data_IF_440360695102
#
_entry.id   IF_440360695102
#
_cell.length_a   1.000
_cell.length_b   1.000
_cell.length_c   1.000
_cell.angle_alpha   90.00
_cell.angle_beta   90.00
_cell.angle_gamma   90.00
#
_symmetry.space_group_name_H-M   'P 1'
#
loop_
_entity.id
_entity.type
_entity.pdbx_description
1 polymer ?
#
# COMPACT_ATOMS: atom_id res chain seq x y z
N UNK A 1 -7.19 1.06 -14.66
CA UNK A 1 -6.81 0.16 -14.09
C UNK A 1 -6.24 0.41 -12.20
N UNK A 2 -7.00 0.05 -11.58
CA UNK A 2 -6.49 0.78 -9.97
C UNK A 2 -5.42 -0.56 -9.22
N UNK A 3 -4.31 -0.18 -8.65
CA UNK A 3 -3.55 -1.45 -8.04
C UNK A 3 -3.87 -0.75 -6.42
N UNK A 4 -3.69 -1.60 -5.67
CA UNK A 4 -3.70 -1.45 -4.10
C UNK A 4 -2.23 -2.72 -4.31
N UNK A 5 -1.58 -1.86 -3.50
CA UNK A 5 -0.07 -2.17 -2.91
C UNK A 5 -0.07 -2.69 -1.45
N UNK A 6 0.62 -3.98 -1.71
CA UNK A 6 0.65 -4.96 -0.64
C UNK A 6 2.24 -4.75 0.60
N UNK A 7 1.73 -4.92 1.87
CA UNK A 7 2.65 -4.71 2.60
C UNK A 7 4.35 -4.49 2.28
N UNK A 8 5.09 -4.62 1.16
CA UNK A 8 6.20 -4.37 1.45
C UNK A 8 6.01 -2.69 0.60
N UNK A 9 5.36 -1.86 0.49
CA UNK A 9 4.89 -0.96 0.24
C UNK A 9 4.50 -0.33 0.83
N UNK A 10 3.54 -0.54 2.22
CA UNK A 10 2.72 0.16 3.34
C UNK A 10 4.16 1.16 3.79
N UNK A 11 4.19 2.23 4.04
CA UNK A 11 5.03 2.77 4.39
C UNK A 11 4.68 3.10 6.17
N UNK A 12 5.11 1.76 6.55
CA UNK A 12 5.72 1.34 8.38
C UNK A 12 6.37 2.50 8.90
N UNK A 13 6.61 3.40 9.00
CA UNK A 13 7.29 4.57 9.62
C UNK A 13 7.29 4.01 11.47
N UNK A 14 8.42 3.88 12.09
CA UNK A 14 9.29 4.18 13.43
C UNK A 14 8.73 5.93 14.10
N UNK A 15 8.17 5.47 15.02
CA UNK A 15 7.58 6.52 15.90
C UNK A 15 8.01 6.64 17.03
N UNK A 16 8.46 7.98 17.30
CA UNK A 16 9.12 8.61 18.76
C UNK A 16 8.53 8.34 20.07
N UNK A 17 8.90 7.52 20.99
CA UNK A 17 7.85 7.23 22.48
C UNK A 17 7.30 8.11 23.02
N UNK A 18 6.13 8.23 23.44
CA UNK A 18 5.18 8.59 24.04
C UNK A 18 4.44 7.78 25.46
N UNK A 19 4.46 7.51 26.16
CA UNK A 19 4.26 6.52 26.91
C UNK A 19 2.54 5.92 27.01
N UNK A 20 1.65 6.60 26.60
CA UNK A 20 0.25 6.35 26.90
C UNK A 20 -0.30 6.02 25.39
N UNK A 21 0.44 6.05 24.29
CA UNK A 21 0.06 5.88 23.19
C UNK A 21 0.57 4.74 22.48
N UNK A 22 1.60 4.45 23.03
CA UNK A 22 2.85 2.99 22.40
C UNK A 22 2.18 1.84 22.08
N UNK A 23 0.73 1.38 22.50
CA UNK A 23 0.21 -0.04 22.01
C UNK A 23 -0.49 0.13 21.01
N UNK A 24 -1.07 0.85 20.70
CA UNK A 24 -1.98 1.32 19.22
C UNK A 24 -0.63 1.38 18.12
N UNK A 25 0.21 1.46 17.85
CA UNK A 25 0.76 1.65 16.94
C UNK A 25 2.51 0.82 16.66
N UNK A 26 2.20 -0.37 17.78
CA UNK A 26 3.10 -0.77 17.05
C UNK A 26 2.84 -2.15 16.70
N UNK A 27 4.13 -2.39 15.71
CA UNK A 27 3.80 -3.46 14.82
C UNK A 27 4.67 -4.71 15.55
N UNK A 28 3.62 -6.21 15.45
CA UNK A 28 4.41 -7.19 15.95
C UNK A 28 5.43 -7.39 15.11
N UNK A 29 5.35 -7.56 13.73
CA UNK A 29 5.98 -7.55 12.67
C UNK A 29 7.51 -6.62 12.41
N UNK A 30 7.46 -6.00 12.49
CA UNK A 30 8.10 -4.66 12.85
C UNK A 30 9.28 -5.05 14.15
N UNK A 31 8.35 -4.84 15.00
CA UNK A 31 9.11 -4.89 16.53
C UNK A 31 9.31 -3.25 17.43
N UNK A 32 8.51 -1.96 16.38
CA UNK A 32 8.19 -1.17 16.96
C UNK A 32 7.00 0.25 16.13
N UNK A 33 7.10 0.98 16.62
CA UNK A 33 6.09 1.85 16.51
C UNK A 33 5.55 2.51 15.13
N UNK A 34 4.71 1.91 14.42
CA UNK A 34 4.63 2.40 12.89
C UNK A 34 3.50 3.09 12.15
N UNK A 35 3.50 3.80 11.75
CA UNK A 35 2.33 4.29 10.92
C UNK A 35 2.32 3.48 9.33
N UNK A 36 1.09 3.25 9.17
CA UNK A 36 0.65 2.57 7.71
C UNK A 36 0.12 3.80 6.90
N UNK A 37 0.73 3.70 5.40
CA UNK A 37 -0.22 4.34 4.40
C UNK A 37 -0.74 3.33 3.52
N UNK A 38 -2.00 3.26 3.01
CA UNK A 38 -2.45 2.35 1.78
C UNK A 38 -2.22 3.65 0.79
N UNK A 39 -1.78 3.31 -0.33
CA UNK A 39 -1.96 4.10 -2.30
C UNK A 39 -2.67 3.16 -2.82
N UNK A 40 -3.94 3.83 -3.44
CA UNK A 40 -3.87 3.39 -4.87
C UNK A 40 -3.28 4.36 -6.04
N UNK A 41 -2.98 3.26 -7.19
CA UNK A 41 -2.22 3.98 -7.91
C UNK A 41 -2.83 2.89 -8.90
N UNK A 42 -2.94 4.14 -9.87
CA UNK A 42 -2.79 4.07 -11.74
C UNK A 42 -1.84 3.61 -12.26
N UNK A 43 -1.61 2.49 -12.96
CA UNK A 43 -0.55 2.08 -13.52
C UNK A 43 0.08 2.39 -14.82
N UNK A 44 -0.76 3.19 -15.72
CA UNK A 44 -0.91 3.69 -16.65
C UNK A 44 0.19 5.04 -16.71
N UNK A 45 -0.61 5.60 -15.91
CA UNK A 45 0.54 6.89 -16.01
C UNK A 45 0.91 6.88 -14.23
N UNK A 46 1.08 6.28 -13.56
CA UNK A 46 1.51 6.31 -12.34
C UNK A 46 1.31 7.06 -11.18
N UNK A 47 -0.20 7.73 -11.43
CA UNK A 47 -0.80 8.94 -10.75
C UNK A 47 -1.21 8.19 -9.22
N UNK A 48 -0.86 8.83 -8.22
CA UNK A 48 -1.49 8.31 -7.16
C UNK A 48 -2.66 8.63 -6.52
N UNK A 49 -3.94 7.78 -6.98
CA UNK A 49 -5.41 8.17 -7.13
C UNK A 49 -5.71 8.34 -5.69
N UNK A 50 -5.41 8.01 -4.72
CA UNK A 50 -6.10 7.91 -3.28
C UNK A 50 -5.33 7.37 -1.70
N UNK A 51 -5.28 7.92 -0.93
CA UNK A 51 -4.65 7.65 0.16
C UNK A 51 -4.88 7.19 1.60
N UNK A 52 -5.03 6.22 2.02
CA UNK A 52 -5.51 6.65 3.48
C UNK A 52 -4.53 5.78 4.51
N UNK A 53 -4.60 6.31 5.86
CA UNK A 53 -3.50 6.15 6.81
C UNK A 53 -4.36 5.41 7.89
N UNK A 54 -3.47 4.48 8.61
CA UNK A 54 -4.02 3.61 9.60
C UNK A 54 -2.83 3.22 10.69
N UNK A 55 -2.69 3.05 11.83
CA UNK A 55 -1.74 2.81 13.06
C UNK A 55 -1.01 1.67 12.87
N UNK A 56 0.07 1.26 13.07
CA UNK A 56 0.54 0.05 12.43
C UNK A 56 0.26 -1.56 12.97
N UNK A 57 -0.70 -1.53 13.62
CA UNK A 57 -1.07 -2.70 14.30
C UNK A 57 -2.21 -3.37 13.41
N UNK A 58 -2.98 -2.33 12.80
CA UNK A 58 -3.92 -2.58 11.30
C UNK A 58 -3.66 -3.38 10.39
N UNK A 59 -4.35 -4.44 10.30
CA UNK A 59 -4.27 -5.13 9.29
C UNK A 59 -4.26 -4.45 7.88
N UNK A 60 -3.26 -4.53 6.50
CA UNK A 60 -3.80 -4.19 5.75
C UNK A 60 -5.40 -4.41 4.65
N UNK A 61 -5.45 -5.42 4.90
CA UNK A 61 -7.42 -5.40 4.38
C UNK A 61 -7.66 -4.56 5.15
N UNK A 62 -7.65 -5.03 6.36
CA UNK A 62 -8.49 -4.06 6.90
C UNK A 62 -8.60 -2.42 7.14
N UNK A 63 -7.46 -2.30 7.01
CA UNK A 63 -7.12 -0.54 6.25
C UNK A 63 -7.90 -0.28 5.03
N UNK A 64 -7.76 -1.47 4.49
CA UNK A 64 -8.51 -1.59 2.73
C UNK A 64 -9.93 -0.94 3.24
N UNK A 65 -10.53 -1.53 3.61
CA UNK A 65 -12.46 -1.76 4.16
C UNK A 65 -12.05 -0.19 4.63
N UNK A 66 -11.55 0.20 5.63
CA UNK A 66 -11.73 0.99 6.41
C UNK A 66 -11.79 2.43 5.21
N UNK A 67 -10.77 2.42 4.28
CA UNK A 67 -10.38 3.50 3.65
C UNK A 67 -11.82 4.35 2.73
N UNK A 68 -12.59 3.39 2.66
CA UNK A 68 -13.54 3.61 1.86
C UNK A 68 -13.98 3.83 0.43
N UNK A 69 -12.57 3.59 -0.14
CA UNK A 69 -12.48 4.56 -1.23
C UNK A 69 -13.10 3.92 -2.79
N UNK A 70 -14.37 4.88 -2.77
CA UNK A 70 -15.01 4.52 -4.02
C UNK A 70 -14.00 4.40 -5.60
N UNK A 71 -13.85 2.89 -5.55
CA UNK A 71 -13.30 2.57 -6.97
C UNK A 71 -14.81 2.48 -8.04
N UNK A 72 -14.69 2.87 -9.39
CA UNK A 72 -15.30 2.86 -10.00
C UNK A 72 -15.89 1.31 -10.72
N UNK A 73 -17.19 1.31 -10.98
CA UNK A 73 -17.53 -0.33 -10.97
C UNK A 73 -16.92 -0.35 -12.09
N UNK A 74 -16.42 -1.89 -12.62
CA UNK A 74 -15.16 -2.13 -13.48
C UNK A 74 -14.07 -1.98 -13.52
N UNK A 75 -13.64 -1.07 -12.76
CA UNK A 75 -12.12 -0.86 -12.39
C UNK A 75 -11.49 -1.85 -12.01
N UNK A 76 -10.42 -2.76 -12.89
CA UNK A 76 -9.45 -3.81 -12.62
C UNK A 76 -8.67 -3.31 -11.13
N UNK A 77 -8.60 -3.41 -10.23
CA UNK A 77 -8.00 -4.08 -8.95
C UNK A 77 -6.85 -5.48 -8.65
N UNK A 78 -5.59 -4.59 -8.98
CA UNK A 78 -4.28 -5.46 -8.48
C UNK A 78 -3.78 -5.06 -7.21
N UNK A 79 -3.71 -6.26 -6.33
CA UNK A 79 -3.51 -6.30 -4.96
C UNK A 79 -2.59 -7.59 -4.80
N UNK A 80 -1.90 -7.66 -3.82
CA UNK A 80 -0.81 -8.73 -3.39
C UNK A 80 -1.76 -9.87 -2.57
N UNK A 81 -0.70 -10.67 -2.84
CA UNK A 81 -1.18 -12.16 -1.72
C UNK A 81 -1.66 -11.91 -0.22
N UNK A 82 -2.01 -10.87 0.66
CA UNK A 82 -2.21 -10.58 1.49
C UNK A 82 -3.30 -10.14 1.82
N UNK A 83 -3.86 -9.46 0.41
CA UNK A 83 -5.47 -9.01 0.31
C UNK A 83 -6.70 -9.82 -0.19
N UNK A 84 -5.97 -11.41 0.52
CA UNK A 84 -7.11 -12.49 0.41
C UNK A 84 -8.82 -12.15 0.58
N UNK A 85 -10.01 -12.30 0.22
CA UNK A 85 -10.61 -11.66 0.14
C UNK A 85 -11.35 -10.66 -0.43
N UNK A 86 -10.48 -9.74 -0.83
CA UNK A 86 -10.60 -8.76 -1.95
C UNK A 86 -11.83 -9.12 -2.81
N UNK A 87 -11.82 -10.20 -3.71
CA UNK A 87 -13.25 -10.21 -4.73
C UNK A 87 -14.13 -10.47 -4.22
N UNK A 88 -14.49 -10.56 -2.94
CA UNK A 88 -15.35 -10.69 -1.99
C UNK A 88 -16.23 -9.34 -2.02
N UNK A 89 -15.18 -8.32 -2.10
CA UNK A 89 -15.58 -6.89 -2.19
C UNK A 89 -15.53 -6.33 -3.85
N UNK A 90 -14.82 -6.66 -4.51
CA UNK A 90 -14.33 -5.90 -5.54
C UNK A 90 -14.26 -6.98 -6.63
N UNK A 91 -15.10 -7.06 -7.69
CA UNK A 91 -15.62 -8.87 -8.65
C UNK A 91 -14.16 -8.56 -9.48
N UNK A 92 -13.82 -7.24 -9.92
CA UNK A 92 -12.87 -7.41 -10.75
C UNK A 92 -11.33 -6.89 -10.19
N UNK A 93 -11.23 -7.85 -9.29
CA UNK A 93 -9.81 -8.25 -8.29
C UNK A 93 -8.70 -8.92 -8.73
N UNK A 94 -7.54 -8.61 -8.86
CA UNK A 94 -6.58 -9.58 -9.64
C UNK A 94 -5.70 -9.93 -8.47
N UNK A 95 -5.56 -10.92 -7.87
CA UNK A 95 -4.57 -11.60 -7.05
C UNK A 95 -3.51 -12.39 -7.06
N UNK A 96 -2.00 -12.36 -6.70
CA UNK A 96 -1.70 -13.90 -7.45
C UNK A 96 -1.87 -14.77 -6.30
N UNK A 97 -1.96 -15.94 -7.07
CA UNK A 97 -1.84 -17.10 -6.19
C UNK A 97 -0.71 -17.66 -5.35
N UNK A 98 -1.45 -17.98 -3.98
CA UNK A 98 0.20 -18.34 -3.26
C UNK A 98 0.43 -20.09 -3.38
N UNK A 99 1.54 -20.06 -3.49
CA UNK A 99 1.92 -21.45 -2.96
C UNK A 99 2.13 -22.09 -1.87
N UNK A 100 1.47 -23.59 -1.87
CA UNK A 100 1.40 -24.04 -0.85
C UNK A 100 2.11 -25.59 -0.89
N UNK A 101 2.81 -26.16 0.47
CA UNK A 101 3.12 -27.13 0.75
C UNK A 101 2.89 -28.49 -0.34
N UNK A 102 1.66 -28.73 -0.05
CA UNK A 102 0.81 -29.43 -0.82
C UNK A 102 -0.03 -29.12 -2.19
N UNK A 103 0.30 -27.88 -2.81
CA UNK A 103 -0.18 -27.53 -3.94
C UNK A 103 0.94 -26.53 -4.05
N UNK A 104 1.94 -27.19 -5.23
CA UNK A 104 2.51 -26.24 -5.78
C UNK A 104 1.64 -25.80 -6.71
N UNK A 105 2.56 -24.18 -7.60
CA UNK A 105 2.09 -23.45 -8.40
C UNK A 105 1.99 -24.33 -9.81
N UNK A 106 0.78 -24.76 -11.07
CA UNK A 106 1.55 -24.85 -12.53
C UNK A 106 2.25 -24.01 -13.14
N UNK A 107 2.75 -24.68 -14.10
CA UNK A 107 3.75 -23.52 -15.56
C UNK A 107 2.56 -22.23 -15.54
N UNK A 108 1.01 -22.31 -15.52
CA UNK A 108 0.40 -21.07 -16.20
C UNK A 108 0.22 -20.52 -15.22
N UNK A 109 0.04 -21.21 -13.90
CA UNK A 109 -0.22 -20.24 -12.70
C UNK A 109 0.91 -19.02 -12.13
N UNK A 110 2.32 -19.58 -12.23
CA UNK A 110 3.42 -18.94 -12.12
C UNK A 110 3.67 -17.72 -13.26
N UNK A 111 3.20 -18.26 -14.49
CA UNK A 111 3.44 -17.39 -15.60
C UNK A 111 2.29 -16.38 -15.23
N UNK A 112 1.05 -16.55 -14.90
CA UNK A 112 -0.13 -15.75 -14.27
C UNK A 112 0.57 -14.85 -13.03
N UNK A 113 1.44 -15.25 -12.23
CA UNK A 113 1.85 -14.46 -11.05
C UNK A 113 3.01 -13.59 -11.86
N UNK A 114 3.92 -14.02 -12.93
CA UNK A 114 4.79 -13.08 -13.27
C UNK A 114 4.26 -11.73 -13.84
N UNK A 115 3.09 -11.91 -14.55
CA UNK A 115 2.09 -10.73 -15.61
C UNK A 115 2.21 -9.77 -13.75
N UNK A 116 1.20 -10.70 -13.44
CA UNK A 116 0.50 -9.54 -12.20
C UNK A 116 2.22 -8.86 -11.32
N UNK A 117 3.18 -9.57 -11.22
CA UNK A 117 4.55 -8.74 -10.87
C UNK A 117 5.25 -7.90 -12.06
N UNK A 118 5.17 -8.32 -13.57
CA UNK A 118 5.17 -7.26 -14.33
C UNK A 118 4.73 -6.01 -13.43
N UNK A 119 3.65 -5.76 -13.69
CA UNK A 119 2.58 -4.61 -13.56
C UNK A 119 3.03 -3.98 -12.25
N UNK A 120 3.73 -4.77 -11.17
CA UNK A 120 3.86 -4.07 -10.07
C UNK A 120 5.30 -2.96 -10.52
N UNK A 121 5.66 -2.77 -11.25
CA UNK A 121 7.27 -2.07 -11.69
C UNK A 121 6.53 -0.55 -11.36
N UNK A 122 5.06 -0.60 -12.24
CA UNK A 122 4.97 0.95 -11.98
C UNK A 122 4.53 1.70 -10.63
N UNK A 123 4.63 0.49 -9.42
CA UNK A 123 4.35 0.70 -8.24
C UNK A 123 5.73 1.39 -7.63
N UNK A 124 6.06 0.45 -7.92
CA UNK A 124 7.55 0.38 -7.53
C UNK A 124 8.68 2.18 -7.92
N UNK A 125 8.15 1.95 -9.13
CA UNK A 125 8.51 3.84 -9.32
C UNK A 125 7.72 5.12 -8.77
N UNK A 126 6.68 4.11 -8.38
CA UNK A 126 5.93 5.31 -7.30
C UNK A 126 6.27 5.57 -6.42
N UNK A 127 6.93 4.43 -5.58
CA UNK A 127 6.98 4.40 -4.43
C UNK A 127 8.50 4.81 -4.50
N UNK A 128 9.78 4.82 -5.29
CA UNK A 128 10.64 5.20 -5.01
C UNK A 128 10.63 6.84 -5.63
N UNK A 129 9.84 7.38 -6.12
CA UNK A 129 9.48 8.85 -6.25
C UNK A 129 9.12 9.15 -4.76
N UNK A 130 8.41 8.42 -4.22
CA UNK A 130 7.77 9.36 -2.79
C UNK A 130 8.22 9.22 -1.73
N UNK A 131 9.45 8.03 -2.05
CA UNK A 131 10.51 7.55 -1.13
C UNK A 131 12.14 8.97 -0.65
N UNK A 132 11.92 9.49 -2.20
CA UNK A 132 12.96 11.15 -1.99
C UNK A 132 12.61 11.67 -0.79
N UNK A 133 11.72 11.83 -0.65
CA UNK A 133 11.27 12.71 0.52
C UNK A 133 11.65 12.12 1.80
N UNK A 134 12.95 12.49 2.64
CA UNK A 134 13.60 11.97 3.51
C UNK A 134 12.35 11.94 4.83
N UNK A 135 11.45 12.74 4.78
CA UNK A 135 10.13 12.74 5.40
C UNK A 135 9.30 11.96 5.84
N UNK A 136 9.31 10.82 4.65
CA UNK A 136 8.79 9.73 4.28
C UNK A 136 9.43 8.50 4.67
N UNK A 137 11.24 8.40 4.10
CA UNK A 137 11.86 7.50 4.13
C UNK A 137 12.50 7.88 5.18
N UNK A 138 12.38 8.61 6.15
CA UNK A 138 13.15 8.09 7.30
C UNK A 138 12.23 7.88 8.72
N UNK A 139 12.63 8.26 10.04
CA UNK A 139 12.33 8.21 10.94
C UNK A 139 11.09 9.67 11.18
N UNK A 140 9.74 9.23 11.56
CA UNK A 140 9.12 10.53 11.71
C UNK A 140 8.98 10.72 13.00
N UNK A 141 9.74 12.23 13.03
CA UNK A 141 9.83 12.49 14.22
C UNK A 141 8.82 13.62 14.31
N UNK A 142 7.76 14.25 13.68
CA UNK A 142 7.21 15.21 13.72
C UNK A 142 5.53 14.72 14.08
N UNK A 143 5.18 16.11 14.45
CA UNK A 143 3.58 15.50 15.00
C UNK A 143 2.55 14.39 14.68
N UNK A 144 2.34 13.69 14.75
CA UNK A 144 1.79 12.43 14.33
C UNK A 144 0.04 12.63 13.44
N UNK A 145 -0.31 13.51 14.14
CA UNK A 145 -1.64 14.46 13.49
C UNK A 145 -1.62 14.75 11.96
N UNK A 146 -0.27 15.79 11.36
CA UNK A 146 -0.17 16.01 10.12
C UNK A 146 0.29 15.27 9.59
N UNK A 147 0.62 14.06 9.97
CA UNK A 147 1.29 13.25 8.79
C UNK A 147 0.52 12.70 7.78
N UNK A 148 -0.96 12.57 7.57
CA UNK A 148 -1.98 11.95 6.63
C UNK A 148 -1.68 13.34 5.79
N UNK A 149 -1.57 14.98 5.81
CA UNK A 149 -1.58 16.04 5.66
C UNK A 149 -0.16 15.99 4.41
N UNK A 150 1.01 15.63 5.41
CA UNK A 150 2.20 16.17 4.51
C UNK A 150 2.65 14.99 3.42
N UNK A 151 2.04 13.73 3.80
CA UNK A 151 2.07 12.92 2.42
C UNK A 151 1.16 13.15 1.47
N UNK A 152 -0.14 13.57 1.89
CA UNK A 152 -0.85 13.87 0.55
C UNK A 152 -0.34 14.76 0.20
N UNK A 153 0.50 15.80 0.61
CA UNK A 153 0.80 17.31 -0.20
C UNK A 153 2.24 16.36 -1.48
N UNK A 154 2.86 15.20 -0.45
CA UNK A 154 4.03 15.05 -1.51
C UNK A 154 3.54 14.37 -2.47
N UNK A 155 2.16 13.56 -2.01
CA UNK A 155 1.49 12.70 -3.41
C UNK A 155 1.56 13.78 -4.43
N UNK A 156 1.10 14.72 -4.38
CA UNK A 156 0.10 16.20 -4.94
C UNK A 156 1.54 16.44 -5.80
N UNK A 157 2.89 16.82 -5.07
CA UNK A 157 3.91 17.07 -5.93
C UNK A 157 3.81 15.84 -6.80
N UNK A 158 4.17 14.84 -6.28
CA UNK A 158 4.73 13.58 -7.11
C UNK A 158 3.69 13.42 -8.37
N UNK A 159 2.84 14.21 -8.49
CA UNK A 159 1.58 13.31 -9.36
C UNK A 159 2.32 14.72 -10.12
N UNK A 160 2.36 15.91 -10.30
CA UNK A 160 2.61 17.05 -10.54
C UNK A 160 3.54 16.84 -11.53
N UNK A 161 4.82 16.63 -11.05
CA UNK A 161 5.99 16.13 -11.27
C UNK A 161 5.64 15.22 -12.56
N UNK A 162 5.14 13.97 -12.83
CA UNK A 162 4.66 13.43 -13.76
C UNK A 162 3.76 13.72 -14.61
N UNK A 163 3.08 15.06 -14.75
CA UNK A 163 2.23 15.35 -15.56
C UNK A 163 3.37 16.51 -16.55
N UNK A 164 4.57 17.16 -16.63
CA UNK A 164 5.39 17.79 -16.83
C UNK A 164 6.39 17.10 -17.50
#
# INVERSE_FOLDING_TARGET
MYKIQPPHGTFEKPLCKSFQVVRLYYSGKKKRHTLKTLMLINPENEEIISLAFEKGKVHDFQLFKSSKSHLKPGAQLTADSGYQGLTKLHTNSVLPKKSNKNRPLSKQERKQNRNISRKRIAVEHVLALVNRFRILSERYRNRRKRFSLRFSLIAGICNFEQLS
#
